data_IF_132124545376
#
_entry.id   IF_132124545376
#
_cell.length_a   1.000
_cell.length_b   1.000
_cell.length_c   1.000
_cell.angle_alpha   90.00
_cell.angle_beta   90.00
_cell.angle_gamma   90.00
#
_symmetry.space_group_name_H-M   'P 1'
#
loop_
_entity.id
_entity.type
_entity.pdbx_description
1 polymer ?
#
# COMPACT_ATOMS: atom_id res chain seq x y z
N UNK A 1 2.36 27.32 9.02
CA UNK A 1 2.89 25.61 9.12
C UNK A 1 2.20 24.58 9.31
N UNK A 2 0.33 25.01 9.47
CA UNK A 2 -0.60 23.92 9.57
C UNK A 2 -1.28 23.25 8.34
N UNK A 3 -0.72 23.18 7.27
CA UNK A 3 -0.81 22.36 5.84
C UNK A 3 -0.48 20.93 5.64
N UNK A 4 0.69 20.31 6.19
CA UNK A 4 1.23 19.08 5.89
C UNK A 4 0.02 18.09 6.10
N UNK A 5 -0.51 17.93 7.35
CA UNK A 5 -1.05 16.87 7.67
C UNK A 5 -2.73 16.80 6.88
N UNK A 6 -2.89 18.13 6.17
CA UNK A 6 -4.00 18.02 5.20
C UNK A 6 -3.24 17.45 4.27
N UNK A 7 -2.51 17.93 3.41
CA UNK A 7 -2.16 17.36 2.76
C UNK A 7 -1.82 15.72 2.19
N UNK A 8 -0.97 15.58 3.47
CA UNK A 8 -0.82 14.25 3.79
C UNK A 8 -2.34 13.08 3.53
N UNK A 9 -3.15 13.68 4.03
CA UNK A 9 -4.87 12.97 4.58
C UNK A 9 -5.38 12.95 2.95
N UNK A 10 -4.93 14.64 2.18
CA UNK A 10 -5.95 14.73 0.66
C UNK A 10 -4.92 13.12 0.33
N UNK A 11 -3.93 13.17 -0.03
CA UNK A 11 -2.97 12.04 -0.71
C UNK A 11 -3.11 10.78 -0.45
N UNK A 12 -3.11 10.33 1.14
CA UNK A 12 -3.86 8.97 1.96
C UNK A 12 -4.91 8.57 1.22
N UNK A 13 -6.09 9.65 1.18
CA UNK A 13 -7.17 9.30 0.53
C UNK A 13 -7.26 9.26 -0.60
N UNK A 14 -6.55 9.40 -1.49
CA UNK A 14 -6.41 9.63 -3.11
C UNK A 14 -5.72 7.88 -3.16
N UNK A 15 -4.52 7.31 -2.61
CA UNK A 15 -4.08 5.97 -2.64
C UNK A 15 -5.11 5.13 -1.96
N UNK A 16 -6.13 5.20 -0.94
CA UNK A 16 -6.87 4.52 -0.73
C UNK A 16 -7.95 4.29 -1.32
N UNK A 17 -7.99 4.95 -2.64
CA UNK A 17 -9.09 5.11 -3.30
C UNK A 17 -8.78 4.29 -4.80
N UNK A 18 -7.71 4.23 -5.22
CA UNK A 18 -6.71 3.92 -6.19
C UNK A 18 -7.34 2.39 -6.40
N UNK A 19 -7.01 1.91 -7.83
CA UNK A 19 -7.41 0.67 -8.07
C UNK A 19 -6.54 -0.43 -7.60
N UNK A 20 -5.20 0.30 -7.56
CA UNK A 20 -4.21 -1.15 -7.10
C UNK A 20 -4.16 -0.80 -5.98
N UNK A 21 -4.50 -0.37 -4.85
CA UNK A 21 -4.66 -0.32 -3.52
C UNK A 21 -5.38 -0.71 -3.34
N UNK A 22 -6.89 -0.73 -3.98
CA UNK A 22 -7.55 -1.70 -3.41
C UNK A 22 -7.48 -3.37 -4.06
N UNK A 23 -6.85 -3.21 -4.80
CA UNK A 23 -6.45 -4.78 -5.48
C UNK A 23 -5.71 -4.98 -4.57
N UNK A 24 -4.38 -4.75 -3.66
CA UNK A 24 -3.43 -4.82 -2.79
C UNK A 24 -4.56 -5.11 -1.27
N UNK A 25 -5.15 -4.87 -0.80
CA UNK A 25 -5.59 -4.74 -0.12
C UNK A 25 -6.78 -5.57 0.32
N UNK A 26 -7.64 -6.10 -1.06
CA UNK A 26 -8.23 -7.00 -1.04
C UNK A 26 -7.57 -9.06 -1.59
N UNK A 27 -6.53 -7.96 -2.84
CA UNK A 27 -5.83 -9.38 -3.22
C UNK A 27 -4.87 -9.86 -2.33
N UNK A 28 -4.21 -9.36 -1.45
CA UNK A 28 -2.86 -10.18 -0.87
C UNK A 28 -4.15 -10.99 0.43
N UNK A 29 -4.97 -10.60 1.39
CA UNK A 29 -6.02 -11.43 1.71
C UNK A 29 -6.82 -12.86 1.12
N UNK A 30 -7.07 -12.35 0.11
CA UNK A 30 -8.04 -13.63 -0.69
C UNK A 30 -6.62 -14.36 -1.04
N UNK A 31 -5.64 -13.95 -1.72
CA UNK A 31 -4.35 -14.90 -2.09
C UNK A 31 -4.41 -15.85 -0.69
N UNK A 32 -3.67 -15.36 0.48
CA UNK A 32 -3.98 -16.19 1.90
C UNK A 32 -4.88 -17.22 1.83
N UNK A 33 -6.09 -17.19 1.32
CA UNK A 33 -7.34 -17.95 1.51
C UNK A 33 -7.14 -18.84 0.12
N UNK A 34 -7.13 -18.49 -0.33
CA UNK A 34 -6.75 -19.18 -2.28
C UNK A 34 -5.37 -20.27 -1.42
N UNK A 35 -4.32 -20.05 -1.01
CA UNK A 35 -3.16 -20.49 -0.51
C UNK A 35 -3.74 -21.81 0.25
N UNK A 36 -4.48 -21.81 1.07
CA UNK A 36 -4.97 -22.58 2.27
C UNK A 36 -6.18 -23.31 1.47
N UNK A 37 -6.86 -23.49 0.41
CA UNK A 37 -7.58 -24.59 -0.48
C UNK A 37 -6.24 -25.10 -1.14
N UNK A 38 -5.28 -24.90 -1.77
CA UNK A 38 -4.53 -25.38 -2.87
C UNK A 38 -3.67 -26.45 -1.78
N UNK A 39 -3.15 -25.99 -0.71
CA UNK A 39 -2.52 -26.52 0.27
C UNK A 39 -2.62 -27.09 1.34
N UNK A 40 -3.85 -28.06 1.68
CA UNK A 40 -4.26 -28.06 3.33
C UNK A 40 -3.50 -28.59 4.27
N UNK A 41 -2.75 -29.21 3.68
CA UNK A 41 -1.33 -29.92 4.38
C UNK A 41 -0.04 -29.66 4.58
N UNK A 42 0.32 -28.29 5.13
CA UNK A 42 1.05 -27.60 5.44
C UNK A 42 1.97 -28.23 6.15
N UNK A 43 3.08 -28.56 5.59
CA UNK A 43 4.14 -29.71 6.98
C UNK A 43 5.02 -28.88 7.84
N UNK A 44 4.18 -28.30 8.61
CA UNK A 44 4.85 -27.65 9.72
C UNK A 44 4.83 -26.02 9.21
N UNK A 45 4.46 -26.02 8.42
CA UNK A 45 5.14 -24.03 8.04
C UNK A 45 3.64 -23.37 7.96
N UNK A 46 3.43 -22.24 9.06
CA UNK A 46 2.16 -21.29 9.18
C UNK A 46 1.96 -20.94 7.42
N UNK A 47 0.94 -20.47 7.15
CA UNK A 47 0.32 -20.39 6.19
C UNK A 47 0.21 -18.38 6.66
N UNK A 48 0.65 -17.66 7.75
CA UNK A 48 1.17 -16.54 8.16
C UNK A 48 2.11 -16.23 7.43
N UNK A 49 3.26 -17.28 7.71
CA UNK A 49 5.13 -16.72 7.11
C UNK A 49 4.95 -17.21 5.67
N UNK A 50 4.30 -17.74 5.23
CA UNK A 50 4.23 -17.67 3.65
C UNK A 50 3.94 -16.27 3.21
N UNK A 51 2.83 -16.19 3.52
CA UNK A 51 1.84 -15.28 3.21
C UNK A 51 2.94 -13.16 3.66
N UNK A 52 3.23 -13.79 4.60
CA UNK A 52 4.26 -12.13 5.09
C UNK A 52 5.33 -12.17 4.35
N UNK A 53 5.59 -13.63 3.79
CA UNK A 53 7.15 -13.64 2.88
C UNK A 53 6.63 -12.93 1.15
N UNK A 54 5.62 -13.34 1.12
CA UNK A 54 5.13 -12.59 -0.34
C UNK A 54 4.50 -10.98 -0.69
N UNK A 55 3.90 -11.00 0.72
CA UNK A 55 4.21 -9.18 1.18
C UNK A 55 5.18 -8.26 1.10
N UNK A 56 6.18 -9.39 1.68
CA UNK A 56 7.60 -8.31 1.91
C UNK A 56 8.22 -8.18 0.60
N UNK A 57 8.10 -8.91 -0.58
CA UNK A 57 8.70 -9.18 -1.66
C UNK A 57 8.09 -8.15 -2.48
N UNK A 58 6.95 -8.34 -2.74
CA UNK A 58 5.83 -7.38 -3.20
C UNK A 58 5.77 -6.15 -3.33
N UNK A 59 5.66 -6.04 -1.85
CA UNK A 59 5.63 -4.52 -1.35
C UNK A 59 6.19 -3.19 -1.90
N UNK A 60 7.96 -3.88 -2.00
CA UNK A 60 8.70 -2.91 -2.46
C UNK A 60 8.64 -2.68 -3.72
N UNK A 61 8.36 -3.67 -4.51
CA UNK A 61 8.00 -3.02 -6.10
C UNK A 61 6.96 -2.23 -6.41
N UNK A 62 6.30 -2.37 -5.57
CA UNK A 62 4.83 -2.04 -5.93
C UNK A 62 5.01 -0.18 -5.49
N UNK A 63 5.52 -0.04 -4.34
CA UNK A 63 6.13 0.93 -4.09
C UNK A 63 6.76 1.51 -4.83
N UNK A 64 7.60 1.32 -5.53
CA UNK A 64 8.42 1.65 -6.51
C UNK A 64 7.33 2.49 -8.17
N UNK A 65 6.85 1.45 -8.49
CA UNK A 65 5.96 1.76 -9.53
C UNK A 65 4.77 2.44 -9.29
N UNK A 66 4.06 2.26 -7.91
CA UNK A 66 2.95 3.66 -7.31
C UNK A 66 3.26 4.78 -7.64
N UNK A 67 5.00 5.01 -7.02
CA UNK A 67 4.93 6.57 -6.68
C UNK A 67 5.56 7.26 -7.87
N UNK A 68 6.47 6.26 -9.08
CA UNK A 68 6.81 6.96 -10.36
C UNK A 68 5.73 7.12 -11.04
N UNK A 69 4.59 6.23 -11.01
CA UNK A 69 3.34 6.54 -11.96
C UNK A 69 2.71 7.58 -11.31
N UNK A 70 2.22 8.11 -10.27
CA UNK A 70 1.28 9.09 -9.68
C UNK A 70 2.83 9.82 -10.05
N UNK A 71 3.84 10.13 -9.72
CA UNK A 71 4.27 11.74 -10.27
C UNK A 71 4.43 11.41 -11.58
N UNK A 72 4.72 11.01 -12.61
CA UNK A 72 4.61 10.79 -13.79
C UNK A 72 3.18 11.75 -14.28
N UNK A 73 1.96 10.64 -13.57
CA UNK A 73 0.88 11.25 -14.02
C UNK A 73 0.41 12.71 -13.75
N UNK A 74 1.35 12.97 -12.20
CA UNK A 74 0.77 14.26 -11.89
C UNK A 74 1.87 15.33 -13.32
N UNK A 75 2.99 15.38 -12.92
CA UNK A 75 3.86 15.82 -14.03
C UNK A 75 2.98 16.37 -15.55
N UNK A 76 2.42 14.98 -16.45
CA UNK A 76 1.35 15.15 -16.95
C UNK A 76 0.58 15.92 -17.24
N UNK A 77 -0.29 15.93 -16.40
CA UNK A 77 -1.55 16.74 -15.90
C UNK A 77 -1.34 18.38 -15.60
N UNK A 78 0.13 18.85 -15.20
CA UNK A 78 0.03 19.99 -15.06
C UNK A 78 0.03 20.23 -14.02
N UNK A 79 -0.55 19.14 -12.51
CA UNK A 79 -1.13 19.63 -11.56
C UNK A 79 0.31 20.43 -10.62
N UNK A 80 1.29 19.88 -10.94
CA UNK A 80 2.87 20.69 -10.23
C UNK A 80 2.86 22.31 -10.70
N UNK A 81 1.78 22.84 -11.33
CA UNK A 81 2.23 24.64 -11.86
C UNK A 81 0.99 25.04 -10.56
N UNK A 82 -0.36 24.42 -10.09
CA UNK A 82 -0.90 24.81 -9.18
C UNK A 82 -0.03 25.15 -7.74
N UNK A 83 0.71 24.30 -7.43
CA UNK A 83 1.57 24.05 -6.55
C UNK A 83 2.76 25.53 -6.43
N UNK A 84 3.25 26.03 -7.48
CA UNK A 84 3.86 26.86 -7.88
C UNK A 84 3.49 28.78 -7.27
N UNK A 85 1.75 28.37 -7.41
CA UNK A 85 1.59 29.93 -6.92
C UNK A 85 0.63 29.36 -5.56
N UNK A 86 1.10 28.00 -4.98
CA UNK A 86 0.94 27.94 -3.10
C UNK A 86 2.37 28.11 -2.43
N UNK A 87 2.49 28.86 -1.40
CA UNK A 87 3.94 28.50 -0.40
C UNK A 87 4.14 27.39 -0.08
N UNK A 88 4.32 26.47 -0.97
CA UNK A 88 4.56 24.72 -0.24
C UNK A 88 5.86 24.74 -0.87
N UNK A 89 6.89 23.86 -0.18
CA UNK A 89 8.13 23.11 -0.71
C UNK A 89 8.55 22.54 -1.28
N UNK A 90 9.00 22.12 -2.35
CA UNK A 90 8.90 20.73 -2.95
C UNK A 90 8.81 19.05 -1.91
N UNK A 91 10.19 19.84 -1.82
CA UNK A 91 10.34 18.82 -0.73
C UNK A 91 9.47 18.03 0.28
N UNK A 92 8.88 18.57 0.53
CA UNK A 92 7.50 18.38 1.40
C UNK A 92 6.32 17.32 0.53
N UNK A 93 6.25 17.93 -0.65
CA UNK A 93 5.26 17.10 -1.60
C UNK A 93 5.86 15.85 -1.86
N UNK A 94 6.93 15.36 -1.48
CA UNK A 94 7.69 14.06 -2.15
C UNK A 94 7.55 13.15 -0.75
N UNK A 95 8.19 14.22 0.07
CA UNK A 95 7.89 13.47 1.63
C UNK A 95 6.70 12.98 1.91
N UNK A 96 5.42 13.90 1.62
CA UNK A 96 4.16 13.29 1.75
C UNK A 96 3.73 12.12 0.95
N UNK A 97 3.78 12.03 0.02
CA UNK A 97 3.69 11.22 -0.96
C UNK A 97 4.05 9.54 -0.66
N UNK A 98 5.58 9.78 -0.03
CA UNK A 98 6.31 8.89 0.14
C UNK A 98 5.58 7.85 1.87
N UNK A 99 5.18 8.90 2.69
CA UNK A 99 4.30 8.33 4.01
C UNK A 99 3.06 7.91 3.91
N UNK A 100 2.30 8.79 3.06
CA UNK A 100 0.80 8.29 2.92
C UNK A 100 0.64 7.23 1.78
N UNK A 101 1.57 6.79 1.37
CA UNK A 101 1.82 5.27 0.60
C UNK A 101 2.80 4.33 1.29
N UNK A 102 3.17 4.74 2.22
CA UNK A 102 3.90 3.75 3.06
C UNK A 102 2.99 3.52 4.56
N UNK A 103 2.28 4.20 5.17
CA UNK A 103 1.00 4.20 5.37
C UNK A 103 -0.11 2.72 5.02
N UNK A 104 -0.14 3.27 3.84
CA UNK A 104 -0.98 2.48 3.34
C UNK A 104 -0.99 1.09 2.76
N UNK A 105 0.23 0.94 2.95
CA UNK A 105 1.16 -0.13 2.80
C UNK A 105 1.28 -1.15 4.10
N UNK A 106 1.51 -0.45 5.07
CA UNK A 106 1.15 -1.37 6.33
C UNK A 106 -0.06 -1.74 6.78
N UNK A 107 -1.02 -0.82 6.10
CA UNK A 107 -2.58 -1.30 6.69
C UNK A 107 -3.01 -2.29 6.04
N UNK A 108 -2.34 -2.39 4.91
CA UNK A 108 -2.72 -3.48 3.57
C UNK A 108 -1.64 -4.90 4.45
N UNK A 109 -0.24 -4.74 4.57
CA UNK A 109 -0.01 -5.97 5.44
C UNK A 109 -0.37 -5.94 6.60
N UNK A 110 -1.06 -5.32 7.81
CA UNK A 110 -1.41 -5.77 8.89
C UNK A 110 -2.94 -6.66 8.29
N UNK A 111 -3.41 -6.24 7.59
CA UNK A 111 -5.01 -6.59 7.13
C UNK A 111 -4.34 -8.39 7.48
N UNK A 112 -3.44 -8.53 5.67
CA UNK A 112 -3.02 -9.65 5.46
C UNK A 112 -2.88 -10.61 6.42
N UNK A 113 -1.68 -10.35 7.62
CA UNK A 113 -1.11 -10.81 8.73
C UNK A 113 -2.50 -11.25 9.29
N UNK A 114 -3.53 -10.35 9.62
CA UNK A 114 -4.20 -11.00 10.55
C UNK A 114 -5.11 -12.12 9.74
N UNK A 115 -5.55 -11.85 8.65
CA UNK A 115 -6.19 -12.92 7.89
C UNK A 115 -5.18 -14.67 7.82
N UNK A 116 -3.90 -14.36 7.65
CA UNK A 116 -2.96 -15.46 7.52
C UNK A 116 -3.03 -15.93 9.18
N UNK A 117 -3.14 -15.21 10.22
CA UNK A 117 -3.31 -15.78 11.36
C UNK A 117 -4.34 -16.39 11.74
N UNK A 118 -5.61 -15.31 11.46
CA UNK A 118 -7.03 -16.43 11.43
C UNK A 118 -7.15 -17.87 10.92
N UNK A 119 -6.61 -17.96 9.64
CA UNK A 119 -6.58 -19.35 8.93
C UNK A 119 -5.50 -20.04 9.54
N UNK A 120 -4.41 -20.03 10.31
CA UNK A 120 -3.69 -20.74 10.70
C UNK A 120 -4.27 -21.12 12.66
N UNK A 121 -5.16 -20.16 13.03
CA UNK A 121 -6.12 -20.62 14.10
C UNK A 121 -7.19 -21.81 14.33
N UNK A 122 -7.49 -21.50 12.48
CA UNK A 122 -8.78 -22.49 12.38
C UNK A 122 -8.32 -24.12 11.57
N UNK A 123 -7.17 -23.71 11.23
CA UNK A 123 -7.11 -24.73 10.51
C UNK A 123 -5.97 -25.69 11.44
#
# INVERSE_FOLDING_TARGET
>A
MRNLGILLWDEFRGFIKSKVMIALFVGMPVFAIVMHFIQPDTEGIPITMITSLFVSSIGGLLAAVMLSTTMVNELNNNVYDLFLIRPVKRWHIIIVKYISFFSCLIIASLLSFLVGLAIDAFS
#
